data_IF_851615677551
#
_entry.id   IF_851615677551
#
_cell.length_a   1.000
_cell.length_b   1.000
_cell.length_c   1.000
_cell.angle_alpha   90.00
_cell.angle_beta   90.00
_cell.angle_gamma   90.00
#
_symmetry.space_group_name_H-M   'P 1'
#
loop_
_entity.id
_entity.type
_entity.pdbx_description
1 polymer ?
#
# COMPACT_ATOMS: atom_id res chain seq x y z
N UNK A 1 11.71 26.46 4.28
CA UNK A 1 12.17 25.23 5.21
C UNK A 1 11.14 24.46 5.87
N UNK A 2 10.05 24.81 6.39
CA UNK A 2 9.47 23.66 7.33
C UNK A 2 8.58 22.69 6.17
N UNK A 3 8.01 23.71 5.00
CA UNK A 3 7.18 22.83 4.26
C UNK A 3 7.84 21.86 3.11
N UNK A 4 9.27 21.54 2.98
CA UNK A 4 10.16 21.24 2.00
C UNK A 4 9.96 19.55 3.10
N UNK A 5 10.42 19.85 4.26
CA UNK A 5 10.57 18.73 5.09
C UNK A 5 9.38 18.06 5.28
N UNK A 6 8.33 18.65 5.46
CA UNK A 6 6.74 18.05 5.56
C UNK A 6 6.46 17.08 4.11
N UNK A 7 6.72 17.91 3.69
CA UNK A 7 6.89 17.25 1.95
C UNK A 7 7.50 15.84 1.69
N UNK A 8 9.30 15.91 2.45
CA UNK A 8 9.81 14.75 2.72
C UNK A 8 9.36 14.08 3.25
N UNK A 9 8.95 14.06 4.77
CA UNK A 9 8.14 12.84 5.20
C UNK A 9 6.82 12.53 5.04
N UNK A 10 6.44 13.21 4.25
CA UNK A 10 4.46 13.08 3.11
C UNK A 10 5.44 11.82 2.19
N UNK A 11 6.41 12.18 1.37
CA UNK A 11 6.60 11.27 0.11
C UNK A 11 7.99 11.19 0.21
N UNK A 12 7.93 10.31 1.00
CA UNK A 12 9.90 9.30 1.02
C UNK A 12 10.34 9.42 0.15
N UNK A 13 9.47 8.91 -1.29
CA UNK A 13 9.85 8.07 -1.85
C UNK A 13 8.98 8.89 -2.91
N UNK A 14 9.07 10.29 -3.26
CA UNK A 14 8.13 11.12 -4.16
C UNK A 14 6.89 10.60 -4.62
N UNK A 15 6.04 11.26 -5.24
CA UNK A 15 5.06 10.76 -6.16
C UNK A 15 5.21 9.28 -7.03
N UNK A 16 3.92 8.71 -6.83
CA UNK A 16 3.81 8.06 -8.08
C UNK A 16 3.39 8.21 -9.80
N UNK A 17 4.08 8.31 -10.44
CA UNK A 17 3.68 8.90 -11.95
C UNK A 17 3.58 7.36 -12.87
N UNK A 18 2.30 7.25 -13.40
CA UNK A 18 2.23 6.27 -14.38
C UNK A 18 2.88 6.81 -16.15
N UNK A 19 3.10 5.68 -16.55
CA UNK A 19 3.32 5.33 -17.95
C UNK A 19 2.65 4.60 -18.80
N UNK A 20 2.07 4.81 -19.84
CA UNK A 20 1.52 3.66 -20.46
C UNK A 20 2.77 2.42 -21.15
N UNK A 21 3.28 3.18 -21.13
CA UNK A 21 4.73 2.06 -21.58
C UNK A 21 5.63 1.34 -20.49
N UNK A 22 5.17 0.35 -20.37
CA UNK A 22 5.25 -0.43 -19.54
C UNK A 22 5.78 -2.12 -20.29
N UNK A 23 7.20 -1.98 -19.76
CA UNK A 23 8.24 -3.76 -20.23
C UNK A 23 7.71 -4.50 -19.39
N UNK A 24 7.44 -5.30 -19.75
CA UNK A 24 7.59 -6.96 -18.84
C UNK A 24 8.34 -6.84 -17.63
N UNK A 25 9.70 -6.42 -17.46
CA UNK A 25 10.85 -6.23 -16.49
C UNK A 25 9.87 -4.92 -15.45
N UNK A 26 9.12 -4.06 -16.07
CA UNK A 26 8.79 -3.29 -15.12
C UNK A 26 7.28 -3.78 -14.44
N UNK A 27 6.74 -4.50 -15.14
CA UNK A 27 5.68 -5.19 -14.63
C UNK A 27 6.05 -6.13 -13.90
N UNK A 28 6.63 -7.37 -14.37
CA UNK A 28 7.64 -7.65 -13.17
C UNK A 28 8.29 -7.97 -12.05
N UNK A 29 8.68 -6.38 -12.22
CA UNK A 29 9.30 -6.07 -10.87
C UNK A 29 8.38 -5.46 -9.73
N UNK A 30 7.27 -4.96 -10.53
CA UNK A 30 6.50 -4.63 -9.50
C UNK A 30 5.42 -5.54 -9.04
N UNK A 31 5.35 -6.29 -9.77
CA UNK A 31 4.92 -7.91 -9.64
C UNK A 31 5.49 -8.55 -7.94
N UNK A 32 6.70 -8.62 -8.35
CA UNK A 32 7.83 -8.73 -7.14
C UNK A 32 7.90 -7.88 -6.44
N UNK A 33 7.23 -6.58 -6.03
CA UNK A 33 7.72 -6.06 -4.84
C UNK A 33 6.32 -6.00 -4.16
N UNK A 34 5.36 -6.11 -4.76
CA UNK A 34 4.06 -6.74 -4.37
C UNK A 34 4.21 -7.98 -3.36
N UNK A 35 4.96 -8.80 -4.06
CA UNK A 35 5.26 -10.36 -4.21
C UNK A 35 5.78 -9.61 -2.14
N UNK A 36 7.14 -8.82 -2.56
CA UNK A 36 8.06 -9.02 -1.12
C UNK A 36 7.11 -7.92 -0.55
N UNK A 37 6.42 -7.61 0.08
CA UNK A 37 5.73 -6.06 0.54
C UNK A 37 5.36 -7.05 1.92
N UNK A 38 4.79 -7.92 2.14
CA UNK A 38 4.40 -8.77 3.45
C UNK A 38 5.02 -8.81 4.64
N UNK A 39 6.12 -9.81 3.95
CA UNK A 39 7.73 -10.00 4.68
C UNK A 39 8.70 -9.09 4.99
N UNK A 40 8.43 -7.91 3.95
CA UNK A 40 9.55 -6.64 4.31
C UNK A 40 8.74 -5.66 5.50
N UNK A 41 7.63 -5.76 5.40
CA UNK A 41 6.72 -4.93 6.72
C UNK A 41 7.12 -5.80 8.15
N UNK A 42 6.57 -6.80 8.05
CA UNK A 42 6.80 -7.80 9.07
C UNK A 42 8.01 -7.52 9.91
N UNK A 43 9.15 -7.92 8.99
CA UNK A 43 10.41 -7.83 9.47
C UNK A 43 10.97 -6.39 9.91
N UNK A 44 10.18 -5.30 9.32
CA UNK A 44 10.26 -3.95 9.87
C UNK A 44 9.66 -3.76 11.33
N UNK A 45 8.45 -3.96 11.54
CA UNK A 45 7.75 -3.79 12.75
C UNK A 45 7.53 -4.74 13.59
N UNK A 46 8.15 -6.03 13.58
CA UNK A 46 7.59 -7.06 14.46
C UNK A 46 9.35 -6.83 16.32
N UNK A 47 9.84 -6.11 15.21
CA UNK A 47 10.95 -5.60 16.63
C UNK A 47 10.51 -4.17 17.46
N UNK A 48 9.42 -3.78 16.73
CA UNK A 48 8.72 -2.31 17.46
C UNK A 48 7.89 -2.75 18.67
N UNK A 49 8.24 -2.02 19.94
CA UNK A 49 7.53 -2.38 20.88
C UNK A 49 6.00 -1.19 21.20
N UNK A 50 5.48 -1.05 21.90
CA UNK A 50 4.00 -0.42 22.10
C UNK A 50 3.88 0.80 21.69
N UNK A 51 5.30 1.43 22.29
CA UNK A 51 5.14 2.68 22.26
C UNK A 51 5.79 3.18 21.11
N UNK A 52 6.96 2.33 20.02
CA UNK A 52 6.84 2.84 19.05
C UNK A 52 5.86 2.30 17.93
N UNK A 53 5.10 1.62 18.42
CA UNK A 53 4.25 1.17 17.42
C UNK A 53 2.54 2.36 17.73
N UNK A 54 2.97 3.07 18.33
CA UNK A 54 1.70 4.25 18.68
C UNK A 54 1.91 5.54 18.32
N UNK A 55 4.04 5.89 18.22
CA UNK A 55 4.08 6.76 17.24
C UNK A 55 3.58 7.15 15.91
N UNK A 56 3.44 8.50 16.19
CA UNK A 56 3.15 8.80 14.13
C UNK A 56 4.41 8.89 13.45
N UNK A 57 4.55 8.80 12.49
CA UNK A 57 5.35 8.56 11.21
C UNK A 57 6.42 10.49 11.00
N UNK A 58 4.80 10.61 10.97
CA UNK A 58 5.74 12.67 10.92
C UNK A 58 4.22 13.60 12.12
N UNK A 59 4.49 14.69 12.53
CA UNK A 59 3.97 15.07 13.22
C UNK A 59 2.24 15.36 12.28
N UNK A 60 1.25 15.13 13.26
CA UNK A 60 -0.03 14.90 12.83
C UNK A 60 -0.56 14.10 11.84
N UNK A 61 0.43 12.86 11.42
CA UNK A 61 0.66 11.51 11.42
C UNK A 61 -0.52 10.51 11.32
N UNK A 62 -0.09 9.80 10.91
CA UNK A 62 -0.38 8.12 11.41
C UNK A 62 0.34 7.62 12.20
N UNK A 63 0.23 6.87 13.52
CA UNK A 63 0.94 6.16 13.89
C UNK A 63 1.79 4.69 13.14
N UNK A 64 2.40 4.55 13.57
CA UNK A 64 2.86 2.94 13.03
C UNK A 64 1.46 2.17 12.32
N UNK A 65 0.96 1.49 13.92
CA UNK A 65 0.54 0.62 13.90
C UNK A 65 -0.98 1.02 12.77
N UNK A 66 -0.85 2.49 12.48
CA UNK A 66 -2.54 2.74 12.05
C UNK A 66 -2.17 2.40 10.20
N UNK A 67 -0.85 2.68 10.53
CA UNK A 67 -0.16 2.37 8.95
C UNK A 67 -0.29 1.12 8.38
N UNK A 68 0.12 -0.24 9.17
CA UNK A 68 -0.04 -1.60 9.19
C UNK A 68 -1.28 -1.49 8.61
N UNK A 69 -1.97 -1.11 9.57
CA UNK A 69 -3.83 -1.33 9.67
C UNK A 69 -4.15 -0.69 8.10
N UNK A 70 -3.77 0.51 7.94
CA UNK A 70 -3.79 1.08 6.40
C UNK A 70 -3.78 0.35 5.42
N UNK A 71 -2.42 -0.22 5.51
CA UNK A 71 -1.72 -1.03 4.34
C UNK A 71 -2.85 -2.45 3.96
N UNK A 72 -3.15 -2.81 4.91
CA UNK A 72 -4.50 -4.01 4.67
C UNK A 72 -5.58 -3.80 4.16
N UNK A 73 -6.30 -2.69 4.62
CA UNK A 73 -7.48 -2.19 4.36
C UNK A 73 -7.06 -1.71 3.13
N UNK A 74 -6.44 -0.84 2.66
CA UNK A 74 -6.18 -0.29 1.32
C UNK A 74 -5.76 -1.59 -0.03
N UNK A 75 -5.06 -2.26 0.56
CA UNK A 75 -4.78 -3.66 -0.46
C UNK A 75 -6.11 -4.26 -0.69
N UNK A 76 -6.90 -4.72 0.53
CA UNK A 76 -8.01 -5.27 0.37
C UNK A 76 -8.78 -4.71 -0.54
N UNK A 77 -9.47 -3.63 -0.88
CA UNK A 77 -10.15 -2.73 -1.62
C UNK A 77 -9.33 -2.72 -2.98
N UNK A 78 -7.89 -2.51 -3.11
CA UNK A 78 -6.86 -2.66 -4.37
C UNK A 78 -7.61 -3.94 -4.97
N UNK A 79 -7.54 -5.25 -4.00
CA UNK A 79 -7.52 -6.67 -4.82
C UNK A 79 -9.14 -6.86 -5.13
N UNK A 80 -9.99 -5.97 -4.79
CA UNK A 80 -12.07 -6.09 -4.86
C UNK A 80 -11.43 -5.21 -6.27
N UNK A 81 -10.55 -4.19 -6.60
CA UNK A 81 -10.86 -3.36 -7.87
C UNK A 81 -10.70 -4.29 -9.19
N UNK A 82 -9.81 -4.93 -8.98
CA UNK A 82 -8.88 -6.10 -10.12
C UNK A 82 -9.86 -7.03 -9.86
N UNK A 83 -10.55 -7.49 -9.14
CA UNK A 83 -11.72 -8.64 -9.77
C UNK A 83 -12.95 -7.62 -10.16
N UNK A 84 -13.04 -6.66 -10.18
CA UNK A 84 -14.03 -6.35 -10.74
C UNK A 84 -13.74 -5.59 -12.68
N UNK A 85 -12.47 -5.06 -12.15
CA UNK A 85 -12.01 -4.71 -13.65
C UNK A 85 -12.16 -6.09 -14.26
N UNK A 86 -11.46 -6.97 -13.99
CA UNK A 86 -11.11 -8.37 -14.65
C UNK A 86 -12.61 -9.05 -15.01
N UNK A 87 -13.72 -8.76 -14.15
CA UNK A 87 -14.78 -9.20 -14.54
C UNK A 87 -16.03 -8.56 -15.28
N UNK A 88 -16.18 -7.26 -15.31
CA UNK A 88 -17.43 -6.00 -15.37
C UNK A 88 -16.66 -5.32 -16.44
N UNK A 89 -17.37 -4.89 -17.84
CA UNK A 89 -17.05 -3.76 -18.22
C UNK A 89 -16.74 -2.18 -17.74
N UNK A 90 -15.77 -1.44 -17.55
CA UNK A 90 -15.41 -0.03 -17.17
C UNK A 90 -16.34 -0.24 -15.52
N UNK A 91 -16.34 -0.93 -14.77
CA UNK A 91 -16.98 -0.79 -13.54
C UNK A 91 -16.71 0.31 -12.70
N UNK A 92 -17.90 1.06 -11.94
CA UNK A 92 -17.72 2.22 -11.06
C UNK A 92 -17.43 1.45 -9.73
N UNK A 93 -16.00 1.87 -9.22
CA UNK A 93 -15.59 1.54 -7.95
C UNK A 93 -16.34 1.76 -6.59
N UNK A 94 -16.04 1.27 -5.85
CA UNK A 94 -16.16 2.28 -4.42
C UNK A 94 -15.23 2.56 -3.95
N UNK A 95 -15.04 4.19 -3.49
CA UNK A 95 -13.94 4.99 -3.09
C UNK A 95 -14.59 4.62 -1.38
N UNK A 96 -13.46 4.89 0.00
CA UNK A 96 -13.66 4.60 1.15
C UNK A 96 -12.73 6.08 1.59
N UNK A 97 -13.52 5.97 3.13
CA UNK A 97 -12.56 7.13 3.88
C UNK A 97 -11.70 6.59 4.65
N UNK A 98 -10.20 6.36 3.64
CA UNK A 98 -9.52 6.21 4.66
C UNK A 98 -9.13 6.52 5.90
N UNK A 99 -9.05 8.32 6.33
CA UNK A 99 -8.83 8.58 7.23
C UNK A 99 -10.02 8.69 8.49
N UNK A 100 -10.95 8.17 7.90
CA UNK A 100 -12.19 7.80 8.50
C UNK A 100 -11.46 6.36 9.44
N UNK A 101 -11.58 5.86 8.44
CA UNK A 101 -11.01 4.21 8.68
C UNK A 101 -9.83 3.75 9.74
N UNK A 102 -9.13 4.94 9.51
CA UNK A 102 -8.32 4.97 10.74
C UNK A 102 -8.01 5.85 11.72
N UNK A 103 -9.47 6.24 11.78
CA UNK A 103 -9.91 6.54 13.33
C UNK A 103 -10.90 5.46 14.14
N UNK A 104 -10.96 4.38 13.51
CA UNK A 104 -11.66 3.48 13.78
C UNK A 104 -10.74 2.40 15.39
N UNK A 105 -11.89 1.87 16.17
CA UNK A 105 -10.76 1.42 17.44
C UNK A 105 -10.00 0.38 16.88
N UNK A 106 -10.04 -0.23 16.00
CA UNK A 106 -9.57 -1.30 15.61
C UNK A 106 -8.19 -0.81 15.53
N UNK A 107 -8.59 0.11 13.78
CA UNK A 107 -7.23 0.67 13.49
C UNK A 107 -6.12 1.78 14.64
N UNK A 108 -6.78 1.65 15.71
CA UNK A 108 -6.02 2.25 17.03
C UNK A 108 -5.22 1.62 17.72
N UNK A 109 -6.02 0.39 17.96
CA UNK A 109 -5.76 -0.42 19.18
C UNK A 109 -5.49 -2.01 18.88
N UNK A 110 -5.63 -2.50 17.50
CA UNK A 110 -5.67 -4.26 17.25
C UNK A 110 -4.20 -4.67 17.09
N UNK A 111 -3.80 -5.38 17.59
CA UNK A 111 -2.80 -6.05 17.38
C UNK A 111 -2.52 -6.29 15.99
N UNK A 112 -1.26 -5.65 15.90
CA UNK A 112 -0.93 -5.58 14.15
C UNK A 112 -0.97 -7.04 13.43
N UNK A 113 -0.12 -7.65 14.04
CA UNK A 113 -0.25 -9.48 13.69
C UNK A 113 -1.55 -9.79 12.82
N UNK A 114 -2.82 -9.10 13.27
CA UNK A 114 -3.68 -9.10 13.03
C UNK A 114 -3.93 -9.13 11.10
N UNK A 115 -3.60 -7.93 11.22
CA UNK A 115 -3.31 -7.31 9.13
C UNK A 115 -1.57 -7.63 8.42
N UNK A 116 -1.06 -8.44 9.58
CA UNK A 116 0.01 -8.73 9.28
C UNK A 116 0.05 -9.93 8.43
N UNK A 117 -0.61 -11.14 9.18
CA UNK A 117 -0.93 -12.26 8.45
C UNK A 117 -2.37 -12.06 7.52
N UNK A 118 -3.23 -11.37 7.75
CA UNK A 118 -3.87 -10.93 6.39
C UNK A 118 -3.19 -10.33 5.13
N UNK A 119 -2.71 -9.39 5.84
CA UNK A 119 -1.82 -9.13 4.46
C UNK A 119 -0.71 -10.41 3.48
N UNK A 120 -0.47 -11.28 4.05
CA UNK A 120 0.33 -12.55 3.83
C UNK A 120 -0.70 -13.20 2.77
N UNK A 121 -1.70 -13.77 3.55
CA UNK A 121 -2.64 -14.34 2.26
C UNK A 121 -3.55 -13.71 1.21
N UNK A 122 -3.28 -12.01 1.43
CA UNK A 122 -4.29 -11.06 0.66
C UNK A 122 -2.83 -11.22 -0.91
N UNK A 123 -1.76 -10.89 -0.35
CA UNK A 123 -0.74 -10.52 -1.72
C UNK A 123 -0.46 -11.93 -1.89
N UNK A 124 -0.21 -13.12 -1.66
CA UNK A 124 -0.17 -14.67 -2.02
C UNK A 124 -1.33 -14.53 -3.06
N UNK A 125 -2.84 -14.48 -2.45
CA UNK A 125 -3.61 -14.35 -4.02
C UNK A 125 -3.81 -13.56 -5.00
N UNK A 126 -3.51 -12.08 -4.66
CA UNK A 126 -3.00 -11.11 -5.52
C UNK A 126 -2.10 -11.21 -6.94
N UNK A 127 -0.43 -11.95 -6.06
CA UNK A 127 0.40 -12.08 -7.12
C UNK A 127 0.40 -13.33 -8.03
N UNK A 128 -0.54 -14.50 -7.20
CA UNK A 128 -0.71 -15.57 -8.20
C UNK A 128 -1.66 -14.96 -8.94
N UNK A 129 -2.59 -14.48 -9.19
CA UNK A 129 -3.94 -13.66 -9.97
C UNK A 129 -2.76 -12.80 -11.02
N UNK A 130 -1.99 -11.72 -10.49
CA UNK A 130 -1.48 -11.03 -11.71
C UNK A 130 -0.21 -11.82 -12.21
N UNK A 131 0.32 -12.69 -11.89
CA UNK A 131 1.45 -13.61 -12.88
C UNK A 131 0.76 -14.33 -14.40
N UNK A 132 -0.42 -14.33 -14.07
CA UNK A 132 -1.27 -15.15 -14.67
C UNK A 132 -1.86 -14.26 -16.14
N UNK A 133 -2.29 -13.12 -15.77
CA UNK A 133 -2.87 -12.07 -16.53
C UNK A 133 -2.12 -11.82 -18.16
N UNK A 134 -2.94 -11.93 -19.24
CA UNK A 134 -2.43 -11.55 -20.68
C UNK A 134 -2.80 -9.79 -20.46
N UNK A 135 -1.62 -9.53 -21.95
CA UNK A 135 -2.12 -8.24 -22.26
C UNK A 135 -3.42 -7.50 -22.24
N UNK A 136 -3.86 -8.35 -22.80
CA UNK A 136 -5.99 -7.75 -23.02
C UNK A 136 -6.42 -7.63 -21.97
N UNK A 137 -5.96 -8.42 -20.82
CA UNK A 137 -6.40 -8.26 -19.23
C UNK A 137 -5.79 -7.04 -18.77
N UNK A 138 -4.59 -7.20 -18.72
CA UNK A 138 -3.54 -5.77 -18.05
C UNK A 138 -3.89 -4.28 -18.65
N UNK A 139 -4.78 -4.45 -19.56
CA UNK A 139 -5.26 -3.10 -20.39
C UNK A 139 -6.76 -3.01 -19.99
N UNK A 140 -7.49 -3.41 -19.52
CA UNK A 140 -8.70 -3.72 -18.62
C UNK A 140 -9.08 -2.34 -17.53
N UNK A 141 -9.77 -1.81 -17.03
CA UNK A 141 -10.39 -0.38 -16.15
C UNK A 141 -11.34 -0.57 -15.61
N UNK A 142 -11.18 0.45 -14.93
CA UNK A 142 -12.01 0.92 -13.45
C UNK A 142 -12.52 2.01 -13.62
N UNK A 143 -13.48 2.86 -13.36
CA UNK A 143 -13.78 4.17 -12.85
C UNK A 143 -13.88 4.68 -11.46
N UNK A 144 -12.24 5.69 -11.08
CA UNK A 144 -12.14 6.03 -10.20
C UNK A 144 -13.59 7.34 -9.95
N UNK A 145 -14.37 7.11 -8.93
CA UNK A 145 -15.78 7.68 -8.47
C UNK A 145 -15.52 9.35 -8.38
N UNK A 146 -14.43 9.58 -7.52
CA UNK A 146 -14.17 11.08 -7.40
C UNK A 146 -13.40 11.92 -8.91
N UNK A 147 -13.05 11.38 -9.49
CA UNK A 147 -11.86 11.91 -10.59
C UNK A 147 -12.61 11.35 -12.01
N UNK A 148 -13.62 10.67 -11.85
CA UNK A 148 -14.16 9.97 -13.06
C UNK A 148 -12.77 9.39 -14.23
N UNK A 149 -11.84 9.13 -13.38
CA UNK A 149 -10.55 8.97 -14.15
C UNK A 149 -10.57 7.65 -14.26
N UNK A 150 -10.23 6.92 -15.51
CA UNK A 150 -10.13 5.54 -15.73
C UNK A 150 -8.97 5.13 -15.33
N UNK A 151 -8.55 3.58 -14.70
CA UNK A 151 -7.11 3.39 -14.06
C UNK A 151 -7.12 1.78 -14.55
N UNK A 152 -6.18 1.45 -15.33
CA UNK A 152 -6.02 0.27 -16.04
C UNK A 152 -5.40 -0.66 -14.79
N UNK A 153 -5.58 -2.02 -14.79
CA UNK A 153 -5.02 -3.22 -14.14
C UNK A 153 -3.91 -2.93 -13.95
N UNK A 154 -2.79 -2.85 -15.10
CA UNK A 154 -1.37 -2.19 -15.81
C UNK A 154 -0.86 -1.04 -14.54
N UNK A 155 -2.10 -0.19 -14.49
CA UNK A 155 -1.41 1.56 -13.88
C UNK A 155 -2.15 0.98 -12.37
N UNK A 156 -2.55 0.19 -11.73
CA UNK A 156 -3.57 -0.35 -10.62
C UNK A 156 -1.91 -1.28 -9.49
N UNK A 157 -1.84 -2.02 -10.65
CA UNK A 157 -0.18 -2.98 -10.18
C UNK A 157 0.87 -1.80 -9.92
N UNK A 158 1.36 -0.76 -10.45
CA UNK A 158 2.07 -0.15 -10.40
C UNK A 158 2.09 0.79 -9.14
N UNK A 159 0.60 1.35 -9.21
CA UNK A 159 0.14 2.19 -7.97
C UNK A 159 -0.10 1.78 -6.56
N UNK A 160 -0.10 0.35 -6.47
CA UNK A 160 0.19 -0.73 -5.39
C UNK A 160 1.67 -0.80 -4.84
N UNK A 161 2.61 -1.21 -5.67
CA UNK A 161 3.60 -1.73 -5.64
C UNK A 161 4.50 -0.09 -4.95
N UNK A 162 3.61 0.87 -5.38
CA UNK A 162 4.56 2.11 -5.13
C UNK A 162 3.59 2.55 -3.47
N UNK A 163 2.47 2.23 -3.56
CA UNK A 163 1.96 2.35 -2.06
C UNK A 163 2.10 1.43 -0.84
N UNK A 164 2.45 0.38 -1.26
CA UNK A 164 3.02 -0.57 -0.16
C UNK A 164 4.54 0.28 0.08
N UNK A 165 5.42 0.43 -0.73
CA UNK A 165 6.85 0.39 -0.41
C UNK A 165 6.70 2.22 -0.12
N UNK A 166 5.83 2.91 -0.48
CA UNK A 166 5.79 4.26 0.31
C UNK A 166 5.07 4.56 2.03
N UNK A 167 4.05 3.45 1.85
CA UNK A 167 4.17 3.30 3.61
C UNK A 167 5.16 2.78 4.40
N UNK A 168 5.88 1.52 3.34
CA UNK A 168 6.64 1.24 3.97
C UNK A 168 8.57 2.31 4.95
N UNK A 169 8.23 3.12 3.69
CA UNK A 169 9.56 3.61 4.24
C UNK A 169 8.83 5.01 5.11
N UNK A 170 7.61 5.66 5.35
CA UNK A 170 7.45 6.29 6.33
C UNK A 170 7.96 5.35 7.49
N UNK A 171 7.62 4.18 7.88
CA UNK A 171 8.01 3.30 8.77
C UNK A 171 9.52 3.45 9.01
N UNK A 172 10.44 2.89 7.80
CA UNK A 172 11.85 3.09 7.51
C UNK A 172 12.12 4.51 8.38
N UNK A 173 11.92 5.47 7.33
CA UNK A 173 12.40 6.75 8.18
C UNK A 173 12.05 7.14 9.35
N UNK A 174 10.93 6.79 9.86
CA UNK A 174 10.57 6.85 11.00
C UNK A 174 11.66 5.83 12.13
N UNK A 175 11.83 4.73 11.97
CA UNK A 175 13.15 4.01 13.33
C UNK A 175 13.90 4.87 12.64
N UNK A 176 14.73 4.87 11.66
CA UNK A 176 15.99 5.38 11.54
C UNK A 176 16.33 7.01 11.96
N UNK A 177 14.85 7.80 11.90
CA UNK A 177 14.68 9.02 12.69
C UNK A 177 15.64 8.63 14.09
N UNK A 178 14.10 8.16 14.68
CA UNK A 178 14.33 7.75 16.46
C UNK A 178 15.49 6.94 16.29
N UNK A 179 16.62 6.51 16.29
CA UNK A 179 17.43 5.54 16.24
C UNK A 179 17.28 4.18 16.82
N UNK A 180 16.03 3.66 15.88
CA UNK A 180 15.51 2.58 16.57
C UNK A 180 16.16 1.28 16.25
N UNK A 181 16.79 0.51 16.85
CA UNK A 181 17.95 -0.56 16.35
C UNK A 181 17.00 -1.73 16.38
N UNK A 182 16.87 -2.45 14.62
CA UNK A 182 16.69 -3.60 14.32
C UNK A 182 17.17 -4.53 15.29
N UNK A 183 16.75 -4.81 16.15
CA UNK A 183 17.48 -6.20 16.92
C UNK A 183 17.55 -7.38 15.49
N UNK A 184 18.77 -7.73 15.12
CA UNK A 184 19.09 -8.65 14.21
C UNK A 184 19.18 -9.85 15.16
#
# INVERSE_FOLDING_TARGET
MKDSTLEQLRYPIGHFVFSPEVSDMVLSDWISQLEALPARLESLVTPLNEQQLNTPYRPGGWTVRQLVHHIADSHHHSYIRFKWALTEERPVIKAYYEKEWSKLFDANNAPISLSLDYLKALHAKLVYLLKNLTREQLDRVYIHPESEAEVSILENIGKYAWHGNHHLAHIEQLVKREGWKQVI
#
